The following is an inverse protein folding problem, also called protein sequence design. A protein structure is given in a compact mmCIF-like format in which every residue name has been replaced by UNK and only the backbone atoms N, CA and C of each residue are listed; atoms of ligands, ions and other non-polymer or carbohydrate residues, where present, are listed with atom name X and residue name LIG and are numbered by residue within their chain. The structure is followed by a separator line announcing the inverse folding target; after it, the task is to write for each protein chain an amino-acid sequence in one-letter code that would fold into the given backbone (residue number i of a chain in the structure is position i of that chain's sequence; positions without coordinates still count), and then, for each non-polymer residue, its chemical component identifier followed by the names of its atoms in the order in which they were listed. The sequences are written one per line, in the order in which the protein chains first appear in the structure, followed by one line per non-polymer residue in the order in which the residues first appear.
data_IF_773324134906
#
_entry.id   IF_773324134906
#
_cell.length_a   1.000
_cell.length_b   1.000
_cell.length_c   1.000
_cell.angle_alpha   90.00
_cell.angle_beta   90.00
_cell.angle_gamma   90.00
#
_symmetry.space_group_name_H-M   'P 1'
#
loop_
_entity.id
_entity.type
_entity.pdbx_description
1 polymer ?
#
# COMPACT_ATOMS: atom_id res chain seq x y z
N UNK A 1 -0.46 22.10 -73.55
CA UNK A 1 -1.19 20.72 -71.93
C UNK A 1 -0.63 20.13 -71.78
N UNK A 2 0.27 19.01 -72.67
CA UNK A 2 0.66 17.61 -71.98
C UNK A 2 1.66 18.08 -71.08
N UNK A 3 2.06 18.44 -70.91
CA UNK A 3 3.41 18.88 -69.86
C UNK A 3 2.64 19.36 -68.37
N UNK A 4 2.15 19.86 -68.34
CA UNK A 4 1.33 20.47 -67.18
C UNK A 4 0.31 19.02 -66.43
N UNK A 5 -0.02 18.05 -67.36
CA UNK A 5 -0.56 17.14 -66.50
C UNK A 5 0.00 15.57 -66.03
N UNK A 6 1.65 16.05 -66.29
CA UNK A 6 2.50 15.08 -66.42
C UNK A 6 3.12 15.91 -65.27
N UNK A 7 3.11 16.61 -65.10
CA UNK A 7 3.69 17.80 -63.67
C UNK A 7 2.93 17.18 -62.12
N UNK A 8 1.72 17.74 -62.99
CA UNK A 8 0.52 17.29 -61.45
C UNK A 8 0.22 15.74 -61.62
N UNK A 9 0.33 14.74 -62.00
CA UNK A 9 0.35 13.88 -61.63
C UNK A 9 1.28 13.28 -60.82
N UNK A 10 2.12 13.84 -61.30
CA UNK A 10 3.56 13.15 -60.56
C UNK A 10 3.77 13.77 -58.99
N UNK A 11 3.60 15.26 -58.92
CA UNK A 11 2.88 15.59 -57.67
C UNK A 11 2.06 14.87 -57.06
N UNK A 12 0.74 15.02 -57.57
CA UNK A 12 0.17 13.79 -56.76
C UNK A 12 0.48 12.36 -56.18
N UNK A 13 1.05 11.48 -57.31
CA UNK A 13 1.36 10.63 -56.65
C UNK A 13 2.57 10.51 -55.72
N UNK A 14 3.48 11.50 -55.44
CA UNK A 14 4.06 11.71 -54.17
C UNK A 14 3.45 12.42 -53.31
N UNK A 15 2.67 13.08 -53.00
CA UNK A 15 2.05 13.75 -52.30
C UNK A 15 1.00 12.44 -51.52
N UNK A 16 0.54 11.72 -52.32
CA UNK A 16 -0.75 10.54 -52.19
C UNK A 16 -0.15 9.44 -51.37
N UNK A 17 1.10 8.74 -51.92
CA UNK A 17 2.17 7.80 -51.40
C UNK A 17 2.77 8.07 -50.03
N UNK A 18 3.01 9.69 -49.58
CA UNK A 18 3.94 10.03 -48.48
C UNK A 18 2.48 9.94 -47.59
N UNK A 19 1.59 10.50 -48.24
CA UNK A 19 0.35 10.60 -47.23
C UNK A 19 -0.33 9.30 -46.41
N UNK A 20 -0.37 8.67 -47.50
CA UNK A 20 -0.70 7.15 -46.77
C UNK A 20 0.57 6.06 -45.92
N UNK A 21 1.59 6.35 -46.46
CA UNK A 21 2.62 5.74 -45.90
C UNK A 21 2.53 6.45 -44.28
N UNK A 22 2.30 7.78 -43.90
CA UNK A 22 2.90 8.72 -42.97
C UNK A 22 1.62 8.32 -42.15
N UNK A 23 0.24 8.17 -43.28
CA UNK A 23 -1.16 8.13 -42.04
C UNK A 23 -1.08 6.48 -41.45
N UNK A 24 -0.27 5.01 -42.09
CA UNK A 24 -0.57 4.07 -41.67
C UNK A 24 0.65 4.10 -40.33
N UNK A 25 1.89 4.32 -40.49
CA UNK A 25 3.12 4.98 -39.67
C UNK A 25 2.41 5.40 -38.48
N UNK A 26 1.49 6.68 -38.88
CA UNK A 26 0.96 7.18 -37.13
C UNK A 26 -0.39 6.38 -36.60
N UNK A 27 -0.95 5.49 -37.23
CA UNK A 27 -1.69 4.55 -36.79
C UNK A 27 -0.91 3.16 -36.25
N UNK A 28 0.04 3.02 -36.60
CA UNK A 28 1.02 1.94 -36.23
C UNK A 28 1.57 2.24 -35.27
N UNK A 29 1.84 3.79 -34.78
CA UNK A 29 2.47 4.28 -33.50
C UNK A 29 1.13 4.65 -32.38
N UNK A 30 0.27 4.57 -32.98
CA UNK A 30 -0.60 4.74 -31.74
C UNK A 30 -1.64 3.24 -31.27
N UNK A 31 -1.78 2.48 -32.24
CA UNK A 31 -1.79 0.74 -31.74
C UNK A 31 -0.47 0.75 -31.06
N UNK A 32 0.43 0.75 -31.19
CA UNK A 32 1.55 0.18 -30.44
C UNK A 32 1.75 1.19 -29.03
N UNK A 33 1.55 2.28 -29.06
CA UNK A 33 1.70 3.26 -27.82
C UNK A 33 0.44 2.88 -26.94
N UNK A 34 -1.06 2.51 -27.29
CA UNK A 34 -2.17 1.50 -26.52
C UNK A 34 -1.78 0.42 -26.06
N UNK A 35 -1.10 -0.76 -27.24
CA UNK A 35 -1.08 -1.76 -26.64
C UNK A 35 0.11 -1.98 -25.51
N UNK A 36 1.42 -1.20 -25.62
CA UNK A 36 1.97 -1.15 -24.67
C UNK A 36 1.61 -0.20 -22.98
N UNK A 37 0.47 0.40 -23.34
CA UNK A 37 -0.50 0.65 -22.00
C UNK A 37 -1.01 -0.13 -21.40
N UNK A 38 -2.01 -1.00 -22.52
CA UNK A 38 -2.32 -2.04 -21.99
C UNK A 38 -1.84 -3.36 -21.64
N UNK A 39 -0.29 -3.60 -22.25
CA UNK A 39 -0.08 -4.59 -21.47
C UNK A 39 0.98 -4.25 -20.05
N UNK A 40 1.18 -3.08 -19.71
CA UNK A 40 1.83 -2.73 -18.88
C UNK A 40 0.80 -2.71 -17.88
N UNK A 41 -0.83 -2.31 -17.65
CA UNK A 41 -2.13 -2.66 -17.05
C UNK A 41 -2.43 -3.86 -16.17
N UNK A 42 -2.25 -4.81 -17.40
CA UNK A 42 -2.30 -6.44 -16.87
C UNK A 42 -1.03 -6.65 -16.24
N UNK A 43 0.54 -6.61 -16.33
CA UNK A 43 1.11 -6.89 -15.54
C UNK A 43 0.99 -6.13 -14.06
N UNK A 44 0.52 -5.47 -14.41
CA UNK A 44 0.22 -4.28 -12.82
C UNK A 44 -0.49 -5.38 -11.98
N UNK A 45 -1.86 -5.68 -12.59
CA UNK A 45 -2.77 -5.88 -12.26
C UNK A 45 -2.71 -7.83 -11.83
N UNK A 46 -1.87 -8.60 -12.22
CA UNK A 46 -1.27 -9.69 -12.10
C UNK A 46 -0.56 -9.75 -10.52
N UNK A 47 -0.12 -8.26 -10.23
CA UNK A 47 0.43 -8.31 -9.13
C UNK A 47 -0.87 -8.71 -8.01
N UNK A 48 -2.19 -8.44 -8.43
CA UNK A 48 -3.20 -7.94 -7.22
C UNK A 48 -3.78 -9.66 -6.92
N UNK A 49 -4.33 -10.21 -8.18
CA UNK A 49 -4.69 -11.55 -8.69
C UNK A 49 -4.62 -12.59 -7.79
N UNK A 50 -3.52 -12.49 -7.01
CA UNK A 50 -3.32 -13.81 -5.73
C UNK A 50 -3.49 -13.14 -4.43
N UNK A 51 -3.45 -13.83 -3.73
CA UNK A 51 -4.12 -13.74 -2.34
C UNK A 51 -2.73 -13.11 -1.49
N UNK A 52 -1.49 -13.46 -2.52
CA UNK A 52 0.21 -12.88 -1.71
C UNK A 52 0.33 -11.89 -1.15
N UNK A 53 0.27 -11.47 0.23
CA UNK A 53 1.07 -10.07 0.51
C UNK A 53 2.48 -9.82 -0.50
N UNK A 54 3.10 -10.80 -0.19
CA UNK A 54 4.51 -10.16 -1.02
C UNK A 54 4.65 -9.38 -2.69
N UNK A 55 3.48 -10.47 -3.38
CA UNK A 55 3.19 -10.03 -4.61
C UNK A 55 2.54 -8.72 -5.15
N UNK A 56 1.58 -8.57 -4.19
CA UNK A 56 0.95 -7.16 -4.41
C UNK A 56 1.38 -5.60 -3.62
N UNK A 57 2.37 -6.60 -2.83
CA UNK A 57 3.44 -5.43 -2.49
C UNK A 57 4.48 -4.88 -3.75
N UNK A 58 4.58 -5.66 -4.44
CA UNK A 58 5.73 -5.62 -5.49
C UNK A 58 5.18 -4.68 -6.79
N UNK A 59 3.75 -5.28 -6.75
CA UNK A 59 2.80 -4.54 -7.47
C UNK A 59 2.58 -2.32 -6.83
N UNK A 60 2.42 -2.59 -5.73
CA UNK A 60 2.40 -1.05 -4.83
C UNK A 60 3.91 -0.59 -5.50
N UNK A 61 4.66 -1.29 -5.37
CA UNK A 61 6.65 -0.56 -5.56
C UNK A 61 6.46 -0.18 -6.72
N UNK A 62 5.86 -1.01 -7.61
CA UNK A 62 6.49 -0.77 -9.88
C UNK A 62 5.49 0.56 -9.37
N UNK A 63 4.03 0.73 -8.94
CA UNK A 63 3.27 1.56 -8.80
C UNK A 63 3.88 2.87 -8.76
N UNK A 64 4.82 3.04 -7.56
CA UNK A 64 5.03 4.25 -6.64
C UNK A 64 5.99 4.23 -7.11
N UNK A 65 7.35 3.98 -8.10
CA UNK A 65 8.18 3.73 -8.21
C UNK A 65 9.45 3.91 -6.96
N UNK A 66 9.06 3.25 -5.57
CA UNK A 66 9.72 3.10 -4.66
C UNK A 66 10.88 1.94 -4.57
N UNK A 67 11.70 2.46 -4.56
CA UNK A 67 13.46 1.68 -4.83
C UNK A 67 13.42 1.11 -2.89
N UNK A 68 13.45 0.16 -2.98
CA UNK A 68 13.98 -0.28 -1.81
C UNK A 68 15.29 0.61 -1.10
N UNK A 69 15.38 0.77 0.54
CA UNK A 69 15.96 1.60 1.13
C UNK A 69 17.00 1.08 1.28
N UNK A 70 17.29 -0.25 0.87
CA UNK A 70 18.81 -1.41 0.69
C UNK A 70 19.47 -0.76 0.13
N UNK A 71 19.28 0.09 -0.65
CA UNK A 71 20.34 0.28 -1.99
C UNK A 71 20.70 2.23 -1.67
N UNK A 72 20.31 2.70 -0.73
CA UNK A 72 20.63 3.56 -0.01
C UNK A 72 21.65 3.60 0.79
N UNK A 73 23.09 4.32 0.84
CA UNK A 73 24.03 4.31 1.97
C UNK A 73 22.81 4.56 3.01
N UNK A 74 23.36 3.80 3.84
CA UNK A 74 23.04 4.87 5.56
C UNK A 74 23.31 5.93 5.35
N UNK A 75 22.49 6.62 5.62
CA UNK A 75 22.69 8.27 5.93
C UNK A 75 22.66 8.05 7.66
N UNK A 76 23.13 7.49 8.53
CA UNK A 76 22.84 6.95 9.87
C UNK A 76 24.38 7.70 10.20
N UNK A 77 23.95 9.03 10.50
CA UNK A 77 24.70 9.84 11.12
C UNK A 77 24.83 8.85 12.74
N UNK A 78 26.18 9.26 14.00
CA UNK A 78 25.40 8.87 14.88
C UNK A 78 24.63 9.88 15.73
N UNK A 79 24.10 10.46 15.53
CA UNK A 79 23.14 11.22 15.70
C UNK A 79 21.44 10.77 15.41
N UNK A 80 21.48 10.01 14.83
CA UNK A 80 19.98 9.30 14.39
C UNK A 80 19.52 8.60 15.15
N UNK A 81 20.26 7.95 16.42
CA UNK A 81 19.23 7.67 16.96
C UNK A 81 18.58 8.55 18.09
N UNK A 82 19.11 9.35 18.41
CA UNK A 82 18.57 10.73 19.41
C UNK A 82 18.06 11.61 18.48
N UNK A 83 18.19 11.52 17.71
CA UNK A 83 16.69 12.06 17.01
C UNK A 83 16.17 11.62 17.24
N UNK A 84 15.41 10.30 16.88
CA UNK A 84 14.54 9.13 16.71
C UNK A 84 13.55 9.12 18.55
N UNK A 85 14.74 9.35 19.10
CA UNK A 85 14.25 9.11 20.83
C UNK A 85 14.12 10.54 20.67
N UNK A 86 13.92 12.02 20.60
CA UNK A 86 13.38 13.01 20.54
C UNK A 86 12.13 12.93 19.93
N UNK A 87 12.11 12.46 18.60
CA UNK A 87 10.82 12.68 18.02
C UNK A 87 9.96 11.36 18.57
N UNK A 88 10.62 10.59 18.99
CA UNK A 88 9.09 10.03 19.83
C UNK A 88 9.10 10.32 21.15
N UNK A 89 9.77 10.69 21.84
CA UNK A 89 9.48 11.16 23.39
C UNK A 89 8.93 12.18 23.65
N UNK A 90 8.32 13.17 22.28
CA UNK A 90 7.45 14.62 22.35
C UNK A 90 6.32 14.27 22.68
N UNK A 91 5.80 13.20 22.79
CA UNK A 91 4.54 12.84 23.10
C UNK A 91 4.33 12.73 24.40
N UNK A 92 5.55 11.98 25.12
CA UNK A 92 5.16 11.91 26.83
C UNK A 92 5.75 13.51 26.95
N UNK A 93 6.13 14.00 26.80
CA UNK A 93 6.57 15.54 27.54
C UNK A 93 5.64 16.62 27.58
N UNK A 94 4.53 16.72 26.38
CA UNK A 94 3.75 17.29 26.34
C UNK A 94 2.05 16.76 26.59
N UNK A 95 2.35 15.58 26.64
CA UNK A 95 0.85 15.09 27.38
C UNK A 95 0.98 15.48 29.17
N UNK A 96 0.69 16.68 29.29
CA UNK A 96 1.04 17.36 30.83
C UNK A 96 -0.40 18.38 29.87
N UNK A 97 -1.67 18.52 29.10
CA UNK A 97 -2.26 18.97 29.07
C UNK A 97 -3.30 18.37 29.54
N UNK A 98 -3.85 19.44 30.40
CA UNK A 98 -4.87 19.22 31.20
C UNK A 98 -6.62 18.38 30.22
N UNK A 99 -7.03 17.15 30.59
CA UNK A 99 -8.03 17.01 29.67
C UNK A 99 -8.96 18.51 29.30
N UNK A 100 -8.51 18.45 28.11
CA UNK A 100 -10.01 19.52 27.34
C UNK A 100 -10.84 18.51 27.38
N UNK A 101 -11.96 19.01 28.64
CA UNK A 101 -13.50 18.51 28.69
C UNK A 101 -14.05 19.19 27.02
N UNK A 102 -13.92 18.10 25.83
CA UNK A 102 -15.00 18.62 25.09
C UNK A 102 -16.63 19.37 25.75
N UNK A 103 -16.62 20.51 25.80
CA UNK A 103 -18.07 20.65 25.90
C UNK A 103 -19.07 20.51 24.78
N UNK A 104 -19.53 19.33 24.86
CA UNK A 104 -20.47 19.02 24.06
C UNK A 104 -21.71 19.96 23.96
N UNK A 105 -22.30 20.36 23.25
CA UNK A 105 -23.90 20.34 23.26
C UNK A 105 -25.10 19.49 24.01
N UNK A 106 -26.09 19.96 24.64
CA UNK A 106 -27.03 19.50 25.34
C UNK A 106 -27.60 18.01 24.88
N UNK A 107 -27.77 17.74 24.14
CA UNK A 107 -28.39 16.47 23.17
C UNK A 107 -27.80 15.67 22.83
N UNK A 108 -26.55 14.93 22.59
CA UNK A 108 -25.91 14.23 21.91
C UNK A 108 -25.30 13.79 23.48
N UNK A 109 -25.45 12.87 23.56
CA UNK A 109 -25.04 11.37 24.30
C UNK A 109 -23.49 11.37 23.97
N UNK A 110 -22.31 11.54 24.42
CA UNK A 110 -20.83 11.28 24.30
C UNK A 110 -20.83 9.73 23.98
N UNK A 111 -20.00 9.56 23.09
CA UNK A 111 -19.48 8.63 22.42
C UNK A 111 -18.73 7.87 23.64
N UNK A 112 -19.39 6.64 24.04
CA UNK A 112 -18.25 6.29 25.69
C UNK A 112 -18.69 5.06 25.02
N UNK A 113 -17.19 4.47 24.70
CA UNK A 113 -16.65 3.22 24.57
C UNK A 113 -16.64 2.58 25.85
N UNK A 114 -17.54 1.58 25.97
CA UNK A 114 -16.79 0.58 27.22
C UNK A 114 -15.55 -0.52 27.40
N UNK A 115 -14.63 -0.05 28.24
CA UNK A 115 -13.74 -1.22 28.35
C UNK A 115 -14.47 -2.65 28.22
N UNK A 116 -15.80 -2.89 28.35
CA UNK A 116 -15.91 -4.20 27.90
C UNK A 116 -16.09 -4.33 26.44
N UNK A 117 -16.68 -3.33 25.52
CA UNK A 117 -16.95 -3.31 24.18
C UNK A 117 -15.88 -3.61 23.71
N UNK A 118 -14.90 -2.64 24.19
CA UNK A 118 -12.98 -3.01 23.63
C UNK A 118 -12.51 -4.51 23.89
N UNK A 119 -12.76 -4.79 24.88
CA UNK A 119 -12.14 -6.52 24.95
C UNK A 119 -13.43 -7.35 24.31
N UNK A 120 -14.65 -7.01 23.95
CA UNK A 120 -15.35 -8.02 23.42
C UNK A 120 -14.58 -7.83 21.84
N UNK A 121 -14.75 -7.09 21.02
CA UNK A 121 -13.97 -6.50 19.96
C UNK A 121 -12.66 -6.98 19.54
N UNK A 122 -12.13 -6.82 20.37
CA UNK A 122 -10.82 -7.65 20.23
C UNK A 122 -10.70 -9.15 20.77
N UNK A 123 -11.61 -9.36 21.83
CA UNK A 123 -11.26 -10.73 21.70
C UNK A 123 -12.13 -11.57 20.42
N UNK A 124 -13.43 -11.22 19.92
CA UNK A 124 -13.86 -11.85 18.87
C UNK A 124 -12.93 -11.83 17.29
N UNK A 125 -11.90 -11.08 17.75
CA UNK A 125 -11.18 -11.31 16.30
C UNK A 125 -9.98 -11.72 16.99
N UNK A 126 -9.62 -12.16 18.07
CA UNK A 126 -8.14 -12.44 18.44
C UNK A 126 -8.45 -14.27 18.36
N UNK A 127 -9.77 -14.30 19.11
CA UNK A 127 -10.22 -15.90 19.25
C UNK A 127 -10.25 -16.95 17.92
N UNK A 128 -10.20 -16.87 16.84
CA UNK A 128 -9.65 -17.20 15.89
C UNK A 128 -7.97 -17.86 15.45
N UNK A 129 -7.33 -16.88 15.76
CA UNK A 129 -5.69 -17.19 15.68
C UNK A 129 -5.64 -17.85 16.85
N UNK A 130 -6.02 -17.56 17.96
CA UNK A 130 -5.38 -18.55 19.41
C UNK A 130 -5.99 -19.76 18.97
N UNK A 131 -7.06 -20.29 18.29
CA UNK A 131 -7.64 -21.33 18.40
C UNK A 131 -6.28 -22.40 17.08
N UNK A 132 -5.87 -21.18 16.23
CA UNK A 132 -5.04 -21.75 15.20
C UNK A 132 -4.19 -21.86 15.88
N UNK A 133 -3.74 -21.57 16.85
CA UNK A 133 -2.28 -21.76 17.73
C UNK A 133 -2.08 -23.27 18.45
N UNK A 134 -3.55 -23.49 19.22
CA UNK A 134 -3.59 -24.45 19.89
C UNK A 134 -3.85 -26.25 19.40
N UNK A 135 -4.46 -25.45 18.03
CA UNK A 135 -4.79 -27.19 17.19
C UNK A 135 -3.44 -27.46 16.74
N UNK A 136 -2.26 -27.34 16.72
CA UNK A 136 -0.95 -27.05 16.04
C UNK A 136 0.20 -27.93 17.15
N UNK A 137 -0.11 -28.09 18.00
CA UNK A 137 1.21 -28.27 19.49
C UNK A 137 0.77 -29.97 19.58
N UNK A 138 1.88 -30.34 19.18
CA UNK A 138 2.24 -31.79 19.47
C UNK A 138 2.40 -32.07 21.32
N UNK A 139 2.28 -33.12 21.83
CA UNK A 139 1.84 -33.45 23.12
C UNK A 139 3.37 -33.03 24.29
N UNK A 140 3.26 -31.77 24.41
CA UNK A 140 4.40 -31.05 25.19
C UNK A 140 4.00 -31.38 27.03
N UNK A 141 5.11 -32.05 27.50
CA UNK A 141 5.02 -32.29 29.30
C UNK A 141 4.36 -31.01 29.96
N UNK A 142 2.99 -31.79 31.26
CA UNK A 142 2.04 -31.17 31.67
C UNK A 142 2.58 -30.11 32.79
N UNK A 143 4.43 -29.98 33.20
CA UNK A 143 4.94 -29.68 34.20
C UNK A 143 5.77 -27.82 33.07
N UNK A 144 5.23 -27.29 31.83
CA UNK A 144 5.62 -26.16 31.23
C UNK A 144 4.12 -25.19 31.40
N UNK A 145 3.09 -25.94 31.68
CA UNK A 145 1.91 -24.66 31.51
C UNK A 145 1.80 -23.91 32.58
N UNK A 146 2.34 -23.36 33.42
CA UNK A 146 2.11 -22.25 34.57
C UNK A 146 2.36 -20.81 34.05
N UNK A 147 2.76 -20.29 32.83
CA UNK A 147 3.12 -19.05 32.12
C UNK A 147 2.55 -18.64 31.20
N UNK A 148 1.45 -18.96 30.54
CA UNK A 148 0.49 -17.83 30.10
C UNK A 148 -0.79 -18.38 30.21
N UNK A 149 -1.30 -17.71 31.52
CA UNK A 149 -2.65 -17.38 31.51
C UNK A 149 -2.88 -15.61 31.09
N UNK A 150 -3.79 -15.36 30.19
CA UNK A 150 -4.12 -13.90 30.15
C UNK A 150 -4.67 -12.97 31.64
N UNK A 151 -4.87 -14.06 32.55
CA UNK A 151 -5.48 -13.10 33.87
C UNK A 151 -4.15 -12.57 34.53
N UNK A 152 -2.89 -12.65 34.17
CA UNK A 152 -1.80 -12.82 34.97
C UNK A 152 -1.30 -11.21 34.12
N UNK A 153 -1.70 -10.77 33.22
CA UNK A 153 -1.31 -9.25 32.15
C UNK A 153 -2.45 -8.18 32.85
N UNK A 154 -3.72 -9.12 33.46
CA UNK A 154 -4.77 -8.17 33.77
C UNK A 154 -4.00 -7.34 35.12
N UNK A 155 -3.49 -7.74 36.20
CA UNK A 155 -3.06 -8.00 37.15
C UNK A 155 -1.85 -6.72 37.50
N UNK A 156 -1.18 -6.29 36.36
CA UNK A 156 -0.13 -5.38 36.26
C UNK A 156 -0.99 -4.01 36.24
N UNK A 157 -1.83 -3.61 35.99
CA UNK A 157 -2.38 -2.47 35.27
C UNK A 157 -3.44 -1.67 36.50
N UNK A 158 -3.26 -2.15 37.40
CA UNK A 158 -4.21 -1.67 38.82
C UNK A 158 -2.83 -0.68 39.66
#
# INVERSE_FOLDING_TARGET
MVQMTMQQNILYIFRSGDQETYSSARANLRRGIAQAKYCYKQRIEEHFSSSDPRRMWQGIQTLTNYKSLRNMPPTSSASFPEELNHFYARFDRENKEIPIKFDLPPDEPPLTLSISDVYSTLSKLFKPIVSQLSANQLPVDPSVEQKLSWNTVKDSFD
#
